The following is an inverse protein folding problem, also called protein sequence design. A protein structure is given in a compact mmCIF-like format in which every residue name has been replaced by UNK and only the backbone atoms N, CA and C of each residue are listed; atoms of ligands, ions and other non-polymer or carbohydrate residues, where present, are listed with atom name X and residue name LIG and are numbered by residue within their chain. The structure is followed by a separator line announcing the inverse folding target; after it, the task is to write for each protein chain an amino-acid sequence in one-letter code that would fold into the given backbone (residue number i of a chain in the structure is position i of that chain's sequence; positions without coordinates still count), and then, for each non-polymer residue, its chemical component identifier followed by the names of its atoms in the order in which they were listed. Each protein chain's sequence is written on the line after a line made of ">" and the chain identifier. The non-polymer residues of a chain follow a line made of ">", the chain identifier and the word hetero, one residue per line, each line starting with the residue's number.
data_IF_934311721993
#
_entry.id   IF_934311721993
#
_cell.length_a   1.000
_cell.length_b   1.000
_cell.length_c   1.000
_cell.angle_alpha   90.00
_cell.angle_beta   90.00
_cell.angle_gamma   90.00
#
_symmetry.space_group_name_H-M   'P 1'
#
loop_
_entity.id
_entity.type
_entity.pdbx_description
1 polymer ?
#
# COMPACT_ATOMS: atom_id res chain seq x y z
N UNK A 1 25.31 38.79 5.61
CA UNK A 1 24.77 37.19 5.65
C UNK A 1 23.66 37.10 5.49
N UNK A 2 23.40 36.41 4.37
CA UNK A 2 22.45 35.91 3.89
C UNK A 2 22.05 34.53 4.56
N UNK A 3 21.23 34.37 5.55
CA UNK A 3 20.67 33.31 6.11
C UNK A 3 20.10 32.38 4.87
N UNK A 4 20.32 31.13 4.23
CA UNK A 4 19.55 30.38 3.80
C UNK A 4 18.81 29.61 5.10
N UNK A 5 17.16 29.94 4.58
CA UNK A 5 16.62 28.95 5.32
C UNK A 5 16.73 27.07 4.79
N UNK A 6 16.95 26.04 5.98
CA UNK A 6 16.94 24.80 4.89
C UNK A 6 15.64 24.42 4.03
N UNK A 7 15.85 23.90 3.13
CA UNK A 7 15.09 23.44 2.38
C UNK A 7 13.51 23.28 2.84
N UNK A 8 12.47 23.22 2.74
CA UNK A 8 11.30 22.51 3.09
C UNK A 8 10.82 21.16 2.51
N UNK A 9 11.40 19.91 3.25
CA UNK A 9 11.07 18.92 2.75
C UNK A 9 9.94 18.10 2.78
N UNK A 10 8.70 18.85 3.11
CA UNK A 10 7.13 18.75 3.28
C UNK A 10 6.97 19.07 1.43
N UNK A 11 7.55 19.61 1.13
CA UNK A 11 7.33 19.83 -0.46
C UNK A 11 7.49 18.81 -1.75
N UNK A 12 8.54 18.21 -0.90
CA UNK A 12 9.41 17.14 -1.69
C UNK A 12 8.26 15.44 -1.71
N UNK A 13 7.79 15.70 -0.58
CA UNK A 13 7.17 14.39 -0.19
C UNK A 13 5.51 14.94 -1.15
N UNK A 14 4.73 15.95 -1.40
CA UNK A 14 3.82 15.93 -2.53
C UNK A 14 4.42 15.96 -3.48
N UNK A 15 5.49 15.77 -4.15
CA UNK A 15 5.77 15.42 -5.87
C UNK A 15 5.99 14.02 -5.70
N UNK A 16 5.86 13.43 -4.70
CA UNK A 16 5.94 11.81 -5.04
C UNK A 16 4.49 11.35 -4.81
N UNK A 17 3.77 11.92 -4.52
CA UNK A 17 2.26 11.85 -4.79
C UNK A 17 1.99 11.78 -6.22
N UNK A 18 2.69 12.42 -7.01
CA UNK A 18 2.43 13.09 -8.26
C UNK A 18 3.13 11.59 -9.59
N UNK A 19 3.78 10.65 -8.93
CA UNK A 19 4.40 9.54 -9.97
C UNK A 19 3.32 8.35 -9.90
N UNK A 20 2.71 8.50 -9.04
CA UNK A 20 1.64 7.25 -9.02
C UNK A 20 0.36 7.85 -8.39
N UNK A 21 -1.04 7.90 -8.70
CA UNK A 21 -1.82 8.25 -8.39
C UNK A 21 -2.24 7.53 -7.39
N UNK A 22 -2.77 7.77 -6.40
CA UNK A 22 -3.56 7.35 -5.12
C UNK A 22 -4.28 5.94 -5.94
N UNK A 23 -3.61 4.85 -6.28
CA UNK A 23 -4.49 3.57 -6.15
C UNK A 23 -5.28 2.58 -5.37
N UNK A 24 -5.03 3.24 -3.60
CA UNK A 24 -5.28 2.65 -2.44
C UNK A 24 -6.77 3.92 -1.94
N UNK A 25 -7.60 3.22 -1.23
CA UNK A 25 -8.44 4.12 -0.36
C UNK A 25 -7.73 4.78 0.27
N UNK A 26 -7.73 6.31 0.78
CA UNK A 26 -7.35 7.01 1.61
C UNK A 26 -8.02 7.00 3.03
N UNK A 27 -9.29 6.85 2.40
CA UNK A 27 -10.57 7.40 3.03
C UNK A 27 -10.83 5.95 4.00
N UNK A 28 -11.64 6.03 4.95
CA UNK A 28 -12.56 4.79 5.79
C UNK A 28 -13.48 4.52 4.77
N UNK A 29 -14.26 5.02 3.95
CA UNK A 29 -15.46 4.74 3.38
C UNK A 29 -15.19 3.57 2.07
N UNK A 30 -15.43 2.64 1.61
CA UNK A 30 -15.42 1.59 0.98
C UNK A 30 -15.46 2.22 -0.63
N UNK A 31 -14.55 1.59 -1.28
CA UNK A 31 -14.11 2.25 -2.27
C UNK A 31 -14.01 1.32 -3.57
N UNK A 32 -15.09 1.50 -4.78
CA UNK A 32 -15.56 0.64 -5.84
C UNK A 32 -14.06 0.56 -6.92
N UNK A 33 -13.43 -0.38 -7.51
CA UNK A 33 -12.20 -0.44 -8.48
C UNK A 33 -12.91 -1.12 -9.65
N UNK A 34 -14.07 -0.15 -10.21
CA UNK A 34 -14.29 -0.64 -11.87
C UNK A 34 -15.97 -1.55 -11.21
N UNK A 35 -16.45 -2.21 -12.25
CA UNK A 35 -17.35 -3.09 -12.06
C UNK A 35 -17.51 -4.07 -10.74
N UNK A 36 -16.09 -5.01 -10.73
CA UNK A 36 -16.17 -6.02 -9.40
C UNK A 36 -15.43 -6.22 -8.38
N UNK A 37 -14.56 -5.12 -8.17
CA UNK A 37 -13.78 -4.50 -6.86
C UNK A 37 -14.66 -3.74 -6.34
N UNK A 38 -14.32 -4.35 -4.67
CA UNK A 38 -14.72 -3.36 -3.72
C UNK A 38 -13.85 -3.31 -2.32
N UNK A 39 -13.16 -2.00 -2.27
CA UNK A 39 -12.26 -2.35 -1.34
C UNK A 39 -12.38 -1.52 -0.01
N UNK A 40 -12.70 -2.37 0.87
CA UNK A 40 -12.70 -1.75 2.56
C UNK A 40 -11.23 -1.49 3.50
N UNK A 41 -11.79 0.24 3.70
CA UNK A 41 -10.80 0.02 5.08
C UNK A 41 -10.28 -0.23 6.32
N UNK A 42 -9.85 -1.27 6.25
CA UNK A 42 -9.85 -2.12 8.05
C UNK A 42 -9.34 -1.23 8.78
N UNK A 43 -7.77 -1.21 8.84
CA UNK A 43 -6.65 -0.45 9.60
C UNK A 43 -5.72 0.14 9.19
N UNK A 44 -5.07 1.06 9.99
CA UNK A 44 -4.06 1.78 9.81
C UNK A 44 -2.99 1.74 10.29
N UNK A 45 -1.35 1.43 10.13
CA UNK A 45 -0.33 2.22 11.56
C UNK A 45 0.76 2.86 11.06
N UNK A 46 1.18 3.69 11.38
CA UNK A 46 2.20 4.47 11.61
C UNK A 46 3.53 4.99 12.14
N UNK A 47 4.62 4.16 11.49
CA UNK A 47 5.42 3.60 11.80
C UNK A 47 6.91 4.59 12.08
N UNK A 48 8.03 4.97 12.72
CA UNK A 48 9.10 5.64 11.72
C UNK A 48 9.38 4.82 10.83
N UNK A 49 8.98 5.83 9.57
CA UNK A 49 9.64 5.63 8.06
C UNK A 49 8.59 4.76 7.14
N UNK A 50 8.19 4.30 8.07
CA UNK A 50 7.45 2.98 7.26
C UNK A 50 5.46 3.31 7.73
N UNK A 51 4.35 3.26 7.20
CA UNK A 51 3.22 3.39 6.69
C UNK A 51 1.95 1.89 6.32
N UNK A 52 1.53 1.79 7.15
CA UNK A 52 0.88 0.27 7.00
C UNK A 52 -0.71 0.65 6.97
N UNK A 53 -1.09 -0.38 5.48
CA UNK A 53 -2.76 -0.07 6.10
C UNK A 53 -3.05 -1.68 5.54
N UNK A 54 -4.37 -2.17 6.17
CA UNK A 54 -4.88 -3.42 6.08
C UNK A 54 -6.10 -3.09 5.11
N UNK A 55 -6.48 -3.58 4.27
CA UNK A 55 -7.60 -3.79 3.41
C UNK A 55 -8.34 -4.99 3.32
N UNK A 56 -9.64 -4.97 3.07
CA UNK A 56 -10.36 -6.18 3.09
C UNK A 56 -10.73 -5.68 1.02
N UNK A 57 -10.41 -7.12 0.45
CA UNK A 57 -10.99 -6.82 -1.06
C UNK A 57 -11.75 -7.44 -1.56
N UNK A 58 -13.26 -7.66 -1.77
CA UNK A 58 -14.52 -8.45 -2.16
C UNK A 58 -14.95 -8.26 -3.66
N UNK A 59 -14.81 -9.35 -3.80
CA UNK A 59 -14.87 -9.49 -5.51
C UNK A 59 -16.27 -9.91 -5.41
N UNK A 60 -17.03 -9.00 -6.39
CA UNK A 60 -18.54 -9.44 -7.09
C UNK A 60 -18.42 -10.60 -8.73
N UNK A 61 -19.23 -11.43 -8.40
CA UNK A 61 -19.74 -11.90 -9.27
C UNK A 61 -20.49 -11.18 -10.08
N UNK A 62 -20.05 -11.42 -11.20
CA UNK A 62 -20.94 -10.40 -12.36
C UNK A 62 -21.03 -11.41 -13.52
N UNK A 63 -20.06 -12.90 -13.99
CA UNK A 63 -20.68 -13.35 -15.00
C UNK A 63 -21.75 -14.41 -14.47
N UNK A 64 -22.81 -14.66 -15.45
CA UNK A 64 -24.09 -15.85 -15.40
C UNK A 64 -23.13 -17.31 -15.29
N UNK A 65 -22.13 -17.46 -16.18
CA UNK A 65 -21.66 -18.78 -15.72
C UNK A 65 -20.94 -18.92 -14.55
N UNK A 66 -20.13 -18.06 -14.29
CA UNK A 66 -19.51 -18.16 -12.41
C UNK A 66 -21.10 -18.28 -11.72
N UNK A 67 -22.09 -17.96 -11.50
CA UNK A 67 -23.16 -17.97 -10.90
C UNK A 67 -23.45 -19.28 -10.63
N UNK A 68 -23.55 -19.83 -11.66
CA UNK A 68 -24.33 -21.12 -12.41
C UNK A 68 -23.63 -22.37 -11.95
N UNK A 69 -22.15 -21.89 -11.69
CA UNK A 69 -21.43 -23.15 -11.18
C UNK A 69 -21.34 -22.72 -9.90
N UNK A 70 -21.68 -22.38 -9.24
CA UNK A 70 -21.71 -21.76 -7.84
C UNK A 70 -20.23 -21.20 -7.25
N UNK A 71 -19.71 -20.96 -8.14
CA UNK A 71 -18.29 -20.22 -7.70
C UNK A 71 -18.86 -18.87 -6.72
N UNK A 72 -17.99 -18.81 -5.56
CA UNK A 72 -18.40 -18.12 -4.45
C UNK A 72 -16.87 -17.52 -4.52
N UNK A 73 -17.04 -16.08 -3.93
CA UNK A 73 -15.74 -15.10 -4.26
C UNK A 73 -15.61 -13.97 -2.92
N UNK A 74 -14.75 -15.26 -2.11
CA UNK A 74 -14.47 -15.10 -0.26
C UNK A 74 -13.63 -13.72 -0.50
N UNK A 75 -14.23 -13.04 0.63
CA UNK A 75 -13.04 -11.62 0.69
C UNK A 75 -11.56 -12.09 0.60
N UNK A 76 -10.86 -10.97 0.32
CA UNK A 76 -9.51 -11.34 0.85
C UNK A 76 -8.69 -9.97 1.56
N UNK A 77 -8.23 -10.34 2.45
CA UNK A 77 -7.58 -9.40 3.27
C UNK A 77 -6.05 -9.37 2.77
N UNK A 78 -5.73 -8.14 2.46
CA UNK A 78 -4.03 -7.71 2.44
C UNK A 78 -3.74 -6.57 3.20
N UNK A 79 -2.30 -6.28 3.09
CA UNK A 79 -1.97 -5.81 4.04
C UNK A 79 -0.96 -4.83 2.37
N UNK A 80 -0.89 -3.95 2.69
CA UNK A 80 -0.09 -2.51 2.17
C UNK A 80 0.90 -1.76 3.19
N UNK A 81 2.61 -2.20 2.68
CA UNK A 81 2.73 -1.78 3.33
C UNK A 81 3.97 -0.32 2.55
N UNK A 82 4.43 0.58 2.86
CA UNK A 82 5.25 2.08 2.51
C UNK A 82 6.36 2.34 2.97
N UNK A 83 7.21 2.49 2.63
CA UNK A 83 8.54 2.71 2.98
C UNK A 83 8.40 4.34 2.31
N UNK A 84 9.42 5.44 3.40
CA UNK A 84 8.86 6.62 3.17
C UNK A 84 9.97 7.47 3.04
N UNK A 85 11.00 6.75 3.68
CA UNK A 85 12.64 7.27 3.77
C UNK A 85 13.83 7.23 2.69
N UNK A 86 12.97 6.90 0.99
CA UNK A 86 13.90 6.87 -0.10
C UNK A 86 13.37 8.03 -0.98
N UNK A 87 14.34 8.71 -0.82
CA UNK A 87 14.05 10.21 -1.17
C UNK A 87 14.82 9.76 -2.83
N UNK A 88 14.13 10.53 -4.00
CA UNK A 88 14.11 10.38 -4.95
C UNK A 88 16.05 10.76 -5.80
N UNK A 89 16.73 10.50 -6.46
CA UNK A 89 17.84 10.78 -6.74
C UNK A 89 18.76 9.77 -5.96
N UNK A 90 18.41 8.93 -4.64
CA UNK A 90 19.24 8.56 -3.93
C UNK A 90 19.11 6.95 -4.60
N UNK A 91 20.16 6.14 -4.57
CA UNK A 91 20.72 4.56 -5.10
C UNK A 91 20.22 3.92 -3.70
N UNK A 92 19.70 4.50 -2.51
CA UNK A 92 19.78 3.41 -0.88
C UNK A 92 18.61 4.66 -0.34
N UNK A 93 17.75 3.77 0.54
CA UNK A 93 17.01 4.99 1.87
C UNK A 93 18.20 5.04 2.68
N UNK A 94 17.93 6.71 3.02
CA UNK A 94 18.37 7.05 4.45
C UNK A 94 18.35 6.64 5.80
N UNK A 95 17.64 5.27 5.79
CA UNK A 95 17.62 4.11 7.01
C UNK A 95 17.46 3.10 6.90
N UNK A 96 18.60 2.43 6.28
CA UNK A 96 18.44 0.98 6.14
C UNK A 96 17.49 -0.59 7.19
N UNK A 97 17.57 0.61 8.51
CA UNK A 97 16.95 -0.42 9.30
C UNK A 97 15.34 -0.18 8.80
N UNK A 98 15.04 1.09 8.81
CA UNK A 98 13.49 0.80 7.58
C UNK A 98 13.41 -0.40 7.22
N UNK A 99 14.33 -0.66 5.95
CA UNK A 99 14.10 -1.10 5.20
C UNK A 99 14.19 -2.82 5.56
N UNK A 100 15.11 -2.74 6.27
CA UNK A 100 15.23 -4.14 7.28
C UNK A 100 13.64 -4.56 7.98
N UNK A 101 13.32 -3.53 8.82
CA UNK A 101 12.48 -3.69 9.52
C UNK A 101 10.83 -4.10 8.52
N UNK A 102 10.77 -3.13 7.05
CA UNK A 102 9.61 -3.64 6.57
C UNK A 102 9.84 -5.32 5.72
N UNK A 103 10.97 -5.61 5.96
CA UNK A 103 10.65 -6.63 4.96
C UNK A 103 10.73 -8.03 6.10
N UNK A 104 10.79 -7.90 7.66
CA UNK A 104 10.65 -8.66 8.48
C UNK A 104 9.02 -8.41 8.62
N UNK A 105 8.09 -7.36 8.51
CA UNK A 105 7.09 -7.36 8.64
C UNK A 105 6.25 -7.48 7.67
N UNK A 106 6.70 -7.42 6.35
CA UNK A 106 5.84 -8.19 5.18
C UNK A 106 6.20 -9.95 5.53
N UNK A 107 7.61 -9.88 5.86
CA UNK A 107 7.58 -11.85 5.62
C UNK A 107 6.22 -12.16 7.17
N UNK A 108 6.34 -11.89 8.04
CA UNK A 108 5.47 -12.02 9.25
C UNK A 108 3.88 -12.11 8.82
N UNK A 109 3.72 -11.17 8.26
CA UNK A 109 2.44 -11.30 7.40
C UNK A 109 2.29 -12.37 6.19
N UNK A 110 3.44 -12.63 5.31
CA UNK A 110 3.48 -13.75 4.81
C UNK A 110 3.14 -15.26 4.88
N UNK A 111 3.89 -15.28 6.22
CA UNK A 111 3.57 -16.41 7.63
C UNK A 111 2.12 -16.86 8.30
N UNK A 112 1.27 -15.71 7.66
CA UNK A 112 -0.52 -15.44 8.65
C UNK A 112 -1.12 -15.74 6.99
N UNK A 113 -0.69 -15.76 6.02
CA UNK A 113 -0.89 -15.62 4.75
C UNK A 113 -0.48 -16.79 4.02
N UNK A 114 -1.84 -17.04 2.93
CA UNK A 114 -0.93 -18.12 1.64
C UNK A 114 -0.10 -17.41 1.36
N UNK A 115 1.35 -18.25 0.85
CA UNK A 115 2.61 -18.07 0.53
C UNK A 115 2.13 -17.47 -0.98
N UNK A 116 1.67 -16.39 -1.67
CA UNK A 116 1.46 -15.99 -2.90
C UNK A 116 2.66 -15.15 -2.96
N UNK A 117 2.19 -14.29 -4.29
CA UNK A 117 3.63 -13.59 -4.65
C UNK A 117 3.07 -12.00 -3.80
N UNK A 118 4.32 -11.25 -3.62
CA UNK A 118 4.32 -10.24 -3.21
C UNK A 118 4.64 -9.17 -4.43
N UNK A 119 3.40 -8.52 -4.50
CA UNK A 119 3.54 -7.06 -5.39
C UNK A 119 4.42 -6.28 -4.63
N UNK A 120 5.51 -6.06 -5.41
CA UNK A 120 6.27 -4.78 -5.33
C UNK A 120 6.66 -3.95 -6.47
N UNK A 121 6.16 -2.01 -5.89
CA UNK A 121 5.61 -0.80 -7.00
C UNK A 121 6.96 -0.08 -6.16
N UNK A 122 7.31 0.71 -6.96
CA UNK A 122 8.58 1.80 -6.87
C UNK A 122 8.42 2.88 -8.20
N UNK A 123 8.43 4.21 -8.24
CA UNK A 123 8.62 5.05 -9.09
C UNK A 123 9.27 4.90 -9.62
#
# INVERSE_FOLDING_TARGET
>A
MCGLSPPDYTDSLRVFQQQFPPFWPEGRTPKKYGPVFTIDHISHNHYTNIKTWVFRINKKIVSLTELMAGVKAPPKTVQLFQLTCWPMGHKVPTSTNSLVELMNMVERWRQRTDYGPVCVVSP
#
